data_IF_885958641330
#
_entry.id   IF_885958641330
#
_cell.length_a   1.000
_cell.length_b   1.000
_cell.length_c   1.000
_cell.angle_alpha   90.00
_cell.angle_beta   90.00
_cell.angle_gamma   90.00
#
_symmetry.space_group_name_H-M   'P 1'
#
loop_
_entity.id
_entity.type
_entity.pdbx_description
1 polymer ?
#
# COMPACT_ATOMS: atom_id res chain seq x y z
N UNK A 1 4.98 -11.05 25.39
CA UNK A 1 5.11 -10.92 24.31
C UNK A 1 4.86 -9.59 23.92
N UNK A 2 4.96 -9.41 23.05
CA UNK A 2 4.43 -7.59 22.63
C UNK A 2 4.06 -8.03 21.09
N UNK A 3 2.77 -7.30 20.23
CA UNK A 3 2.99 -7.65 18.87
C UNK A 3 2.64 -6.01 18.70
N UNK A 4 3.25 -6.08 17.48
CA UNK A 4 3.52 -4.53 17.16
C UNK A 4 3.92 -4.79 15.46
N UNK A 5 3.08 -3.26 14.76
CA UNK A 5 3.44 -3.27 13.25
C UNK A 5 4.17 -2.60 13.15
N UNK A 6 5.30 -2.57 12.23
CA UNK A 6 6.44 -1.84 12.00
C UNK A 6 6.70 -1.62 10.23
N UNK A 7 6.43 -0.24 10.36
CA UNK A 7 7.27 0.10 8.94
C UNK A 7 8.56 0.06 9.43
N UNK A 8 9.36 -0.63 7.93
CA UNK A 8 10.54 -1.09 7.57
C UNK A 8 10.70 -0.75 6.22
N UNK A 9 11.40 0.43 6.24
CA UNK A 9 11.63 1.33 5.18
C UNK A 9 13.06 0.25 4.36
N UNK A 10 13.48 1.06 3.45
CA UNK A 10 14.95 0.75 2.73
C UNK A 10 15.53 -0.90 2.91
N UNK A 11 14.52 -1.99 2.90
CA UNK A 11 14.93 -3.43 2.79
C UNK A 11 15.37 -3.99 1.16
N UNK A 12 17.07 -3.83 1.65
CA UNK A 12 17.49 -4.23 0.36
C UNK A 12 17.43 -6.06 0.06
N UNK A 13 17.18 -6.08 -1.17
CA UNK A 13 16.33 -7.78 -1.35
C UNK A 13 17.49 -7.51 -3.02
N UNK A 14 18.79 -8.50 -3.07
CA UNK A 14 19.93 -8.64 -3.96
C UNK A 14 19.09 -9.90 -4.48
N UNK A 15 19.22 -9.44 -6.08
CA UNK A 15 18.93 -10.32 -7.25
C UNK A 15 19.93 -11.58 -7.31
N UNK A 16 21.00 -11.24 -6.85
CA UNK A 16 22.66 -12.72 -6.93
C UNK A 16 22.45 -13.11 -5.66
N UNK A 17 21.53 -13.44 -4.97
CA UNK A 17 21.36 -14.35 -3.33
C UNK A 17 19.96 -14.61 -3.50
N UNK A 18 19.89 -16.08 -3.43
CA UNK A 18 18.39 -16.51 -2.84
C UNK A 18 18.21 -16.35 -1.22
N UNK A 19 17.45 -15.26 -0.94
CA UNK A 19 17.06 -15.19 -0.22
C UNK A 19 15.56 -14.90 -0.04
N UNK A 20 14.56 -14.46 0.71
CA UNK A 20 13.63 -14.09 1.25
C UNK A 20 13.19 -12.96 1.53
N UNK A 21 11.95 -12.29 0.98
CA UNK A 21 11.99 -10.53 1.95
C UNK A 21 12.13 -10.72 3.21
N UNK A 22 11.31 -11.89 4.00
CA UNK A 22 11.14 -11.61 5.36
C UNK A 22 12.76 -11.97 5.96
N UNK A 23 13.25 -12.92 5.32
CA UNK A 23 15.03 -12.68 5.92
C UNK A 23 15.49 -11.57 5.91
N UNK A 24 15.62 -10.93 4.48
CA UNK A 24 16.15 -9.51 4.32
C UNK A 24 15.23 -8.23 5.80
N UNK A 25 14.30 -8.23 5.76
CA UNK A 25 13.61 -7.84 6.74
C UNK A 25 14.35 -8.15 8.48
N UNK A 26 14.00 -9.24 8.60
CA UNK A 26 14.36 -9.59 9.60
C UNK A 26 15.84 -9.95 10.36
N UNK A 27 16.57 -10.09 9.29
CA UNK A 27 18.13 -9.09 9.43
C UNK A 27 18.32 -7.60 9.94
N UNK A 28 17.50 -6.66 9.12
CA UNK A 28 17.01 -5.06 9.32
C UNK A 28 17.22 -5.25 10.90
N UNK A 29 15.57 -6.32 11.25
CA UNK A 29 15.52 -5.67 12.69
C UNK A 29 16.32 -6.61 13.68
N UNK A 30 17.20 -7.33 12.94
CA UNK A 30 17.82 -7.72 13.98
C UNK A 30 17.18 -8.94 14.89
N UNK A 31 16.44 -9.54 13.85
CA UNK A 31 15.26 -10.77 14.71
C UNK A 31 15.44 -12.10 13.81
N UNK A 32 14.67 -12.74 14.71
CA UNK A 32 14.53 -14.39 13.89
C UNK A 32 13.63 -14.28 12.82
N UNK A 33 13.34 -14.89 11.73
CA UNK A 33 12.42 -14.66 10.84
C UNK A 33 11.17 -14.87 11.33
N UNK A 34 11.58 -16.22 12.36
CA UNK A 34 9.92 -16.97 12.87
C UNK A 34 9.00 -15.63 13.86
N UNK A 35 9.81 -14.65 14.10
CA UNK A 35 9.26 -13.60 15.12
C UNK A 35 8.34 -12.67 13.78
N UNK A 36 8.45 -12.61 12.50
CA UNK A 36 7.81 -11.73 11.85
C UNK A 36 6.55 -12.68 11.17
N UNK A 37 5.32 -12.35 11.96
CA UNK A 37 3.71 -13.02 11.57
C UNK A 37 3.31 -12.71 10.27
N UNK A 38 3.34 -11.82 9.92
CA UNK A 38 3.33 -11.27 8.38
C UNK A 38 4.23 -9.80 8.02
N UNK A 39 3.95 -10.10 6.83
CA UNK A 39 4.94 -9.25 6.18
C UNK A 39 4.08 -8.55 4.64
N UNK A 40 4.04 -7.55 4.45
CA UNK A 40 3.13 -7.12 3.28
C UNK A 40 3.96 -5.83 3.01
N UNK A 41 4.04 -6.20 1.69
CA UNK A 41 5.26 -4.98 0.61
C UNK A 41 3.80 -3.88 0.89
N UNK A 42 5.00 -2.49 0.96
CA UNK A 42 3.98 -0.88 1.13
C UNK A 42 4.60 -0.30 -0.55
N UNK A 43 5.18 -0.90 -0.59
CA UNK A 43 6.55 -0.16 -1.52
C UNK A 43 7.23 -1.04 -2.27
N UNK A 44 7.84 -1.41 -3.83
CA UNK A 44 8.53 -1.95 -4.54
C UNK A 44 9.35 -0.98 -5.51
N UNK A 45 11.01 -0.83 -5.67
CA UNK A 45 11.40 -0.30 -6.58
C UNK A 45 12.39 -1.45 -6.85
N UNK A 46 12.83 -0.68 -7.94
CA UNK A 46 14.85 -1.27 -8.25
C UNK A 46 15.18 -0.02 -8.03
N UNK A 47 16.70 -0.56 -7.08
CA UNK A 47 17.58 0.38 -7.23
C UNK A 47 18.83 -0.20 -8.39
N UNK A 48 19.03 0.68 -9.62
CA UNK A 48 19.59 0.22 -10.32
C UNK A 48 20.93 0.78 -10.37
N UNK A 49 21.30 1.86 -9.45
CA UNK A 49 22.11 3.10 -9.42
C UNK A 49 23.77 2.69 -9.75
N UNK A 50 23.92 1.41 -9.38
CA UNK A 50 25.70 0.31 -9.61
C UNK A 50 24.76 -0.58 -10.26
N UNK A 51 25.63 -0.73 -11.59
CA UNK A 51 25.54 -1.76 -12.68
C UNK A 51 25.98 -3.05 -12.28
N UNK A 52 26.64 -3.41 -11.37
CA UNK A 52 26.90 -4.74 -10.89
C UNK A 52 25.75 -5.01 -9.62
N UNK A 53 25.26 -4.44 -8.92
CA UNK A 53 24.77 -4.45 -7.39
C UNK A 53 23.13 -3.95 -7.69
N UNK A 54 22.80 -4.20 -9.10
CA UNK A 54 21.12 -4.05 -9.26
C UNK A 54 20.10 -5.10 -7.83
N UNK A 55 19.77 -4.27 -7.23
CA UNK A 55 18.57 -4.68 -6.32
C UNK A 55 17.44 -4.55 -6.20
N UNK A 56 16.75 -5.01 -5.66
CA UNK A 56 14.99 -4.48 -4.77
C UNK A 56 14.62 -4.22 -3.94
N UNK A 57 14.78 -2.65 -3.74
CA UNK A 57 14.29 -1.89 -2.62
C UNK A 57 13.28 -1.79 -2.28
N UNK A 58 12.68 -2.93 -1.41
CA UNK A 58 11.41 -2.53 -0.54
C UNK A 58 10.94 -1.69 0.77
N UNK A 59 9.91 -1.25 0.86
CA UNK A 59 9.41 -0.63 2.46
C UNK A 59 8.34 -1.97 2.61
N UNK A 60 8.40 -2.64 3.90
CA UNK A 60 6.76 -3.36 4.13
C UNK A 60 6.50 -2.76 5.60
N UNK A 61 5.43 -3.31 5.67
CA UNK A 61 5.08 -3.30 7.39
C UNK A 61 5.09 -4.53 7.55
N UNK A 62 5.53 -4.96 8.41
CA UNK A 62 6.40 -6.28 9.33
C UNK A 62 5.52 -6.39 11.07
N UNK A 63 4.44 -7.25 10.84
CA UNK A 63 3.68 -7.56 12.21
C UNK A 63 4.73 -8.77 12.57
N UNK A 64 5.64 -8.35 14.18
CA UNK A 64 5.95 -8.98 14.65
C UNK A 64 5.77 -8.96 15.79
N UNK A 65 5.81 -10.34 16.34
CA UNK A 65 6.14 -11.09 17.89
C UNK A 65 7.52 -10.78 18.65
N UNK A 66 7.44 -10.37 19.45
CA UNK A 66 8.87 -9.84 19.80
C UNK A 66 8.51 -9.41 21.76
N UNK A 67 9.21 -10.14 22.45
CA UNK A 67 9.78 -9.57 23.65
C UNK A 67 9.42 -8.19 24.20
N UNK A 68 8.52 -7.46 25.35
CA UNK A 68 8.05 -6.41 25.30
C UNK A 68 9.22 -5.20 25.52
N UNK A 69 10.31 -5.68 26.08
CA UNK A 69 11.46 -5.19 25.69
C UNK A 69 12.15 -4.88 25.08
N UNK A 70 11.88 -5.51 23.74
CA UNK A 70 12.36 -5.68 22.64
C UNK A 70 11.82 -4.35 21.91
N UNK A 71 10.89 -4.07 21.73
CA UNK A 71 9.71 -2.93 21.03
C UNK A 71 10.39 -1.67 21.10
N UNK A 72 11.08 -1.04 22.19
CA UNK A 72 12.09 0.32 21.96
C UNK A 72 13.23 0.41 20.70
N UNK A 73 13.62 -0.82 21.52
CA UNK A 73 15.15 -1.30 20.82
C UNK A 73 15.01 -1.20 19.13
N UNK A 74 13.60 -2.03 18.65
CA UNK A 74 13.35 -1.80 17.44
C UNK A 74 12.96 -0.68 16.38
N UNK A 75 12.45 0.24 17.28
CA UNK A 75 11.96 1.59 16.78
C UNK A 75 12.90 2.27 16.72
N UNK A 76 14.20 2.14 17.63
CA UNK A 76 15.53 3.17 17.60
C UNK A 76 16.46 2.97 16.19
N UNK A 77 15.62 1.97 15.16
CA UNK A 77 16.46 1.36 14.04
C UNK A 77 16.42 2.15 13.43
N UNK A 78 17.59 2.18 12.69
CA UNK A 78 17.39 3.29 10.98
C UNK A 78 16.47 2.98 10.31
N UNK A 79 15.38 3.69 9.50
CA UNK A 79 14.55 3.32 9.05
C UNK A 79 13.10 2.09 9.20
N UNK A 80 13.24 2.27 11.10
CA UNK A 80 12.25 1.46 11.28
C UNK A 80 10.98 2.52 11.95
N UNK A 81 9.52 2.47 12.09
CA UNK A 81 8.60 3.43 12.35
C UNK A 81 7.78 2.52 12.86
N UNK A 82 6.58 2.91 13.70
CA UNK A 82 5.07 2.25 14.10
C UNK A 82 3.99 2.55 12.73
N UNK A 83 3.58 1.38 12.36
CA UNK A 83 2.85 1.71 10.70
C UNK A 83 1.29 1.24 11.80
N UNK A 84 0.76 2.51 11.15
CA UNK A 84 -0.95 1.75 11.24
C UNK A 84 -0.97 2.04 9.31
N UNK A 85 -1.95 1.09 9.30
CA UNK A 85 -2.20 1.11 7.25
C UNK A 85 -3.45 2.69 8.06
N UNK A 86 -3.09 3.49 6.89
CA UNK A 86 -3.83 4.58 6.53
C UNK A 86 -5.23 4.30 6.40
N UNK A 87 -6.54 4.72 6.82
CA UNK A 87 -7.53 4.23 6.69
C UNK A 87 -8.14 5.48 5.51
N UNK A 88 -8.77 5.83 4.39
CA UNK A 88 -9.15 6.97 3.84
C UNK A 88 -9.86 7.98 4.54
N UNK A 89 -9.95 9.30 5.04
CA UNK A 89 -10.76 9.71 5.90
C UNK A 89 -11.85 9.85 4.58
N UNK A 90 -12.89 9.39 5.41
CA UNK A 90 -14.19 9.49 4.95
C UNK A 90 -14.82 11.11 4.20
N UNK A 91 -15.25 11.33 2.87
CA UNK A 91 -15.49 12.23 2.69
C UNK A 91 -16.66 13.45 4.01
N UNK A 92 -16.25 14.41 3.65
CA UNK A 92 -17.55 15.14 4.50
C UNK A 92 -18.72 15.44 3.73
N UNK A 93 -19.50 14.89 4.50
CA UNK A 93 -20.94 15.32 3.52
C UNK A 93 -21.87 16.37 3.35
N UNK A 94 -21.85 16.75 2.46
CA UNK A 94 -23.24 18.07 2.25
C UNK A 94 -24.29 17.87 3.20
N UNK A 95 -24.55 19.02 3.19
CA UNK A 95 -25.92 19.24 4.16
C UNK A 95 -27.53 19.35 3.49
N UNK A 96 -27.07 19.89 2.27
CA UNK A 96 -28.43 20.23 1.44
C UNK A 96 -28.74 18.46 0.56
N UNK A 97 -29.93 17.88 0.83
CA UNK A 97 -30.63 16.60 0.23
C UNK A 97 -30.57 17.10 -1.35
N UNK A 98 -29.33 15.81 -2.03
CA UNK A 98 -29.78 15.76 -3.49
C UNK A 98 -31.09 15.48 -4.21
N UNK A 99 -32.05 16.38 -4.50
CA UNK A 99 -33.07 15.72 -5.21
C UNK A 99 -33.25 14.88 -6.73
N UNK A 100 -32.12 15.05 -7.16
CA UNK A 100 -31.88 14.74 -8.31
C UNK A 100 -30.67 13.15 -8.78
N UNK A 101 -30.06 12.80 -9.29
CA UNK A 101 -29.17 11.89 -9.82
C UNK A 101 -28.06 12.65 -9.80
N UNK A 102 -26.79 12.47 -9.35
CA UNK A 102 -25.58 13.36 -9.76
C UNK A 102 -24.91 12.51 -11.24
N UNK A 103 -24.69 13.60 -12.22
CA UNK A 103 -24.43 13.21 -13.60
C UNK A 103 -22.55 13.09 -13.84
N UNK A 104 -21.73 12.16 -13.87
CA UNK A 104 -20.02 12.22 -14.33
C UNK A 104 -19.75 12.18 -15.51
N UNK A 105 -19.50 12.96 -16.52
CA UNK A 105 -19.03 12.90 -17.54
C UNK A 105 -17.98 12.83 -17.94
N UNK A 106 -17.39 11.74 -18.62
CA UNK A 106 -15.74 10.79 -18.78
C UNK A 106 -15.78 9.71 -18.08
N UNK A 107 -15.87 8.51 -18.91
CA UNK A 107 -15.07 7.46 -17.83
C UNK A 107 -13.50 7.09 -17.86
N UNK A 108 -13.07 8.05 -17.82
CA UNK A 108 -11.36 8.18 -17.38
C UNK A 108 -11.08 7.51 -16.19
N UNK A 109 -10.07 8.00 -15.41
CA UNK A 109 -9.69 7.65 -14.19
C UNK A 109 -10.32 8.46 -13.06
N UNK A 110 -10.27 9.62 -13.47
CA UNK A 110 -11.20 10.95 -12.49
C UNK A 110 -12.33 10.58 -12.08
N UNK A 111 -13.09 10.28 -13.43
CA UNK A 111 -14.72 9.91 -13.65
C UNK A 111 -15.03 8.64 -12.68
N UNK A 112 -14.67 7.72 -13.31
CA UNK A 112 -14.43 6.50 -12.41
C UNK A 112 -14.41 6.13 -11.31
N UNK A 113 -12.98 7.01 -10.47
CA UNK A 113 -13.15 7.51 -9.57
C UNK A 113 -14.55 8.43 -8.66
N UNK A 114 -14.76 9.50 -9.29
CA UNK A 114 -16.01 10.00 -8.96
C UNK A 114 -17.21 9.33 -8.92
N UNK A 115 -17.56 8.62 -9.80
CA UNK A 115 -18.62 7.88 -9.61
C UNK A 115 -18.56 6.28 -9.02
N UNK A 116 -17.50 5.93 -8.45
CA UNK A 116 -17.06 5.23 -7.17
C UNK A 116 -17.53 5.55 -6.19
N UNK A 117 -17.23 6.46 -5.93
CA UNK A 117 -17.27 7.50 -4.30
C UNK A 117 -18.83 7.83 -4.55
N UNK A 118 -18.68 8.14 -5.27
CA UNK A 118 -20.84 8.55 -5.06
C UNK A 118 -21.51 7.51 -5.25
N UNK A 119 -21.28 6.34 -5.71
CA UNK A 119 -22.20 4.95 -5.63
C UNK A 119 -21.73 4.55 -4.01
N UNK A 120 -20.18 4.50 -3.56
CA UNK A 120 -20.16 4.07 -2.17
C UNK A 120 -20.82 4.88 -1.28
N UNK A 121 -21.34 6.12 -1.34
CA UNK A 121 -22.08 6.60 -0.70
C UNK A 121 -23.54 6.83 -1.44
N UNK A 122 -24.12 5.70 -1.86
CA UNK A 122 -25.36 5.76 -2.22
C UNK A 122 -25.91 7.17 -3.00
N UNK A 123 -25.55 7.93 -3.50
CA UNK A 123 -25.63 8.77 -4.44
C UNK A 123 -26.42 8.27 -5.45
N UNK A 124 -25.95 7.07 -5.76
CA UNK A 124 -26.74 6.78 -6.99
C UNK A 124 -26.40 7.38 -8.89
N UNK A 125 -24.75 7.54 -8.99
CA UNK A 125 -24.35 7.88 -9.97
C UNK A 125 -25.07 8.07 -11.46
N UNK A 126 -25.08 9.00 -12.72
CA UNK A 126 -25.24 8.32 -14.13
C UNK A 126 -23.61 8.65 -14.14
N UNK A 127 -23.34 7.90 -14.98
CA UNK A 127 -21.74 8.04 -15.84
C UNK A 127 -22.33 7.67 -17.32
N UNK A 128 -21.48 8.82 -17.81
CA UNK A 128 -21.99 8.86 -19.66
C UNK A 128 -20.38 9.21 -19.49
N UNK A 129 -20.14 8.20 -21.00
CA UNK A 129 -18.65 8.42 -21.85
C UNK A 129 -18.99 8.21 -23.40
N UNK A 130 -18.07 9.88 -24.02
CA UNK A 130 -18.92 9.33 -25.61
C UNK A 130 -18.29 8.03 -26.46
N UNK A 131 -17.07 7.85 -25.94
CA UNK A 131 -16.91 6.35 -26.25
C UNK A 131 -17.06 5.22 -26.22
N UNK A 132 -16.97 4.01 -27.12
CA UNK A 132 -17.11 2.91 -26.97
C UNK A 132 -16.50 2.38 -26.02
N UNK A 133 -17.56 1.06 -25.55
CA UNK A 133 -16.65 0.27 -24.04
C UNK A 133 -15.52 -0.67 -24.68
N UNK A 134 -14.30 -0.59 -23.66
CA UNK A 134 -12.93 -0.90 -23.78
C UNK A 134 -13.06 -2.42 -24.62
N UNK A 135 -13.32 -2.94 -24.24
CA UNK A 135 -13.76 -4.51 -25.13
C UNK A 135 -13.90 -4.00 -26.45
N UNK A 136 -14.86 -3.01 -26.68
CA UNK A 136 -14.92 -2.86 -28.60
C UNK A 136 -14.14 -2.11 -28.68
N UNK A 137 -13.30 -1.41 -28.40
CA UNK A 137 -12.26 -0.61 -28.44
C UNK A 137 -10.69 -1.40 -28.31
N UNK A 138 -10.64 -2.75 -28.06
CA UNK A 138 -9.72 -3.33 -28.27
C UNK A 138 -9.53 -4.55 -29.19
N UNK A 139 -10.52 -4.19 -30.00
CA UNK A 139 -10.99 -5.44 -31.11
C UNK A 139 -10.37 -4.64 -32.40
N UNK A 140 -11.04 -3.31 -32.32
CA UNK A 140 -10.64 -2.35 -33.72
C UNK A 140 -9.19 -1.88 -33.76
#
# INVERSE_FOLDING_TARGET
MAKLTLRVNDVKLSLKQEKTLRECVAKKLGIRPGAITQCTVLHRAVDARHKDNVCLLYHVAAEVDVPSGFARKLLGRNGVTPYAKAVPAAPQLGTVPLTERPVVIGAGPGGLVAALELARYGYRPILVERGRALSRRVED
#
